data_IF_208507205894
#
_entry.id   IF_208507205894
#
_cell.length_a   1.000
_cell.length_b   1.000
_cell.length_c   1.000
_cell.angle_alpha   90.00
_cell.angle_beta   90.00
_cell.angle_gamma   90.00
#
_symmetry.space_group_name_H-M   'P 1'
#
loop_
_entity.id
_entity.type
_entity.pdbx_description
1 polymer ?
#
# COMPACT_ATOMS: atom_id res chain seq x y z
N UNK A 1 -4.03 -5.55 -18.55
CA UNK A 1 -5.13 -5.57 -17.39
C UNK A 1 -6.00 -6.58 -17.88
N UNK A 2 -6.75 -7.78 -17.02
CA UNK A 2 -8.06 -7.98 -17.26
C UNK A 2 -9.60 -7.00 -17.06
N UNK A 3 -10.36 -7.36 -17.96
CA UNK A 3 -11.34 -6.09 -18.05
C UNK A 3 -11.84 -6.60 -16.35
N UNK A 4 -12.14 -5.72 -15.70
CA UNK A 4 -13.11 -5.74 -14.42
C UNK A 4 -14.30 -5.85 -14.49
N UNK A 5 -14.69 -7.14 -13.52
CA UNK A 5 -16.26 -7.87 -14.22
C UNK A 5 -17.28 -6.14 -14.16
N UNK A 6 -17.13 -5.36 -13.63
CA UNK A 6 -17.97 -3.85 -13.45
C UNK A 6 -17.92 -2.85 -14.06
N UNK A 7 -16.94 -3.14 -15.38
CA UNK A 7 -16.32 -2.08 -15.53
C UNK A 7 -17.30 -1.25 -16.61
N UNK A 8 -18.47 -1.81 -17.32
CA UNK A 8 -19.05 -1.03 -17.94
C UNK A 8 -20.58 -0.44 -16.92
N UNK A 9 -20.56 -0.37 -15.85
CA UNK A 9 -21.44 0.16 -15.06
C UNK A 9 -20.66 1.06 -13.90
N UNK A 10 -19.54 0.57 -13.44
CA UNK A 10 -18.88 1.47 -12.62
C UNK A 10 -17.65 2.32 -13.18
N UNK A 11 -17.50 2.29 -14.66
CA UNK A 11 -15.90 2.80 -15.26
C UNK A 11 -15.45 4.49 -15.05
N UNK A 12 -16.95 5.17 -14.97
CA UNK A 12 -16.65 6.17 -14.69
C UNK A 12 -15.52 6.86 -13.41
N UNK A 13 -16.09 6.21 -11.97
CA UNK A 13 -15.59 5.87 -10.75
C UNK A 13 -14.07 5.67 -10.73
N UNK A 14 -13.86 4.87 -11.74
CA UNK A 14 -12.20 4.71 -11.94
C UNK A 14 -11.36 5.84 -12.12
N UNK A 15 -12.10 6.69 -12.92
CA UNK A 15 -11.21 7.82 -14.27
C UNK A 15 -10.63 8.40 -12.74
N UNK A 16 -9.23 8.53 -13.33
CA UNK A 16 -8.14 9.37 -12.63
C UNK A 16 -7.36 8.60 -11.89
N UNK A 17 -7.73 7.40 -11.47
CA UNK A 17 -6.91 6.25 -10.48
C UNK A 17 -5.51 6.04 -11.64
N UNK A 18 -4.37 6.48 -10.79
CA UNK A 18 -2.87 6.10 -11.31
C UNK A 18 -3.09 4.59 -11.76
N UNK A 19 -2.56 4.03 -13.07
CA UNK A 19 -2.58 2.32 -13.55
C UNK A 19 -1.09 2.20 -13.47
N UNK A 20 -0.71 0.60 -13.16
CA UNK A 20 0.70 0.26 -13.00
C UNK A 20 1.37 0.58 -14.07
N UNK A 21 2.81 0.52 -14.20
CA UNK A 21 3.82 0.96 -12.87
C UNK A 21 3.26 2.34 -12.13
N UNK A 22 2.87 2.47 -11.03
CA UNK A 22 2.50 4.29 -10.37
C UNK A 22 3.73 4.78 -9.76
N UNK A 23 3.60 5.89 -9.88
CA UNK A 23 4.26 7.05 -9.18
C UNK A 23 3.69 7.75 -8.54
N UNK A 24 2.07 7.55 -8.05
CA UNK A 24 1.31 8.17 -6.96
C UNK A 24 0.25 7.01 -6.79
N UNK A 25 -0.36 6.90 -5.48
CA UNK A 25 -1.39 6.11 -5.50
C UNK A 25 -1.01 4.76 -4.85
N UNK A 26 0.26 4.30 -4.65
CA UNK A 26 0.71 3.56 -4.23
C UNK A 26 -0.14 2.74 -2.84
N UNK A 27 -0.29 1.18 -3.21
CA UNK A 27 -0.27 0.10 -2.13
C UNK A 27 0.36 -0.41 -1.84
N UNK A 28 1.22 -0.36 -0.48
CA UNK A 28 2.13 -1.24 0.33
C UNK A 28 1.03 -1.90 1.53
N UNK A 29 1.20 -3.31 1.26
CA UNK A 29 0.58 -4.07 1.35
C UNK A 29 1.79 -4.72 2.79
N UNK A 30 1.43 -5.47 3.95
CA UNK A 30 1.99 -5.88 5.16
C UNK A 30 1.98 -7.17 5.18
N UNK A 31 3.05 -8.54 4.55
CA UNK A 31 2.90 -10.05 5.21
C UNK A 31 3.47 -10.35 6.08
N UNK A 32 2.44 -10.83 6.92
CA UNK A 32 3.11 -11.52 8.21
C UNK A 32 3.13 -13.06 7.90
N UNK A 33 3.01 -13.92 6.87
CA UNK A 33 4.17 -14.95 6.85
C UNK A 33 3.17 -15.57 5.46
N UNK A 34 2.61 -15.24 4.79
CA UNK A 34 1.72 -15.71 3.79
C UNK A 34 2.60 -17.15 2.80
N UNK A 35 1.76 -18.61 2.86
CA UNK A 35 2.69 -19.17 1.78
C UNK A 35 2.59 -18.87 0.19
N UNK A 36 2.97 -19.73 -0.46
CA UNK A 36 3.09 -19.53 -1.90
C UNK A 36 1.60 -19.68 -2.73
N UNK A 37 0.67 -20.92 -1.90
CA UNK A 37 -0.60 -20.38 -2.62
C UNK A 37 -1.13 -19.48 -1.88
N UNK A 38 -1.53 -19.12 -0.95
CA UNK A 38 -2.24 -17.41 -0.75
C UNK A 38 -1.31 -16.72 -1.26
N UNK A 39 -0.43 -16.32 -1.83
CA UNK A 39 0.24 -15.44 -2.13
C UNK A 39 0.13 -15.21 -3.72
N UNK A 40 -0.17 -16.30 -4.43
CA UNK A 40 -0.92 -16.51 -5.58
C UNK A 40 -2.34 -15.90 -5.93
N UNK A 41 -2.75 -16.81 -4.89
CA UNK A 41 -4.35 -16.49 -4.72
C UNK A 41 -4.45 -14.89 -4.66
N UNK A 42 -4.00 -13.89 -4.10
CA UNK A 42 -3.97 -12.66 -3.54
C UNK A 42 -2.98 -11.99 -4.99
N UNK A 43 -2.52 -12.18 -5.37
CA UNK A 43 -2.18 -11.51 -6.54
C UNK A 43 -2.85 -12.00 -8.00
N UNK A 44 -3.68 -13.29 -7.92
CA UNK A 44 -4.47 -13.42 -9.17
C UNK A 44 -5.85 -12.26 -8.79
N UNK A 45 -6.54 -12.64 -7.89
CA UNK A 45 -7.35 -11.19 -7.27
C UNK A 45 -6.85 -9.48 -7.54
N UNK A 46 -5.61 -9.79 -6.98
CA UNK A 46 -5.24 -8.03 -6.65
C UNK A 46 -4.41 -7.52 -7.00
N UNK A 47 -3.42 -8.18 -7.50
CA UNK A 47 -2.14 -8.04 -7.65
C UNK A 47 -1.59 -6.86 -8.60
N UNK A 48 -2.60 -6.73 -9.49
CA UNK A 48 -2.10 -4.77 -10.19
C UNK A 48 -2.90 -3.98 -9.15
N UNK A 49 -3.23 -4.11 -7.94
CA UNK A 49 -3.60 -3.16 -6.77
C UNK A 49 -2.43 -2.80 -5.72
N UNK A 50 -1.28 -3.92 -5.99
CA UNK A 50 -0.22 -4.16 -4.97
C UNK A 50 1.02 -3.30 -5.88
N UNK A 51 1.23 -2.50 -5.19
CA UNK A 51 3.36 -1.68 -5.30
C UNK A 51 4.61 -2.40 -4.88
N UNK A 52 3.82 -1.90 -3.30
CA UNK A 52 4.77 -3.03 -2.69
C UNK A 52 3.98 -3.93 -1.58
N UNK A 53 5.13 -5.01 -1.37
CA UNK A 53 5.05 -5.97 -0.65
C UNK A 53 6.11 -5.73 0.46
N UNK A 54 5.31 -5.59 1.49
CA UNK A 54 6.50 -5.62 2.68
C UNK A 54 6.09 -6.78 4.05
N UNK A 55 7.64 -7.95 3.68
CA UNK A 55 7.63 -8.53 4.90
C UNK A 55 7.69 -8.47 6.18
N UNK A 56 7.21 -7.83 6.81
CA UNK A 56 6.68 -7.53 8.35
C UNK A 56 7.14 -8.03 9.54
N UNK A 57 8.00 -7.32 10.43
CA UNK A 57 8.19 -8.18 11.70
C UNK A 57 9.43 -9.00 11.75
N UNK A 58 10.11 -8.87 10.88
CA UNK A 58 11.53 -10.20 10.34
C UNK A 58 11.05 -11.50 10.43
N UNK A 59 9.72 -11.18 10.16
CA UNK A 59 9.05 -12.75 9.48
C UNK A 59 9.74 -13.42 8.60
N UNK A 60 10.34 -13.11 7.47
CA UNK A 60 11.62 -12.92 6.40
C UNK A 60 12.32 -14.21 6.99
N UNK A 61 12.82 -13.99 8.03
CA UNK A 61 13.85 -14.91 9.05
C UNK A 61 13.70 -15.71 9.11
N UNK A 62 12.84 -16.35 9.20
CA UNK A 62 12.11 -17.82 9.60
C UNK A 62 10.99 -18.27 8.16
N UNK A 63 11.22 -17.80 7.29
CA UNK A 63 11.23 -18.51 6.22
C UNK A 63 11.90 -19.40 5.13
N UNK A 64 11.77 -20.44 5.05
CA UNK A 64 13.05 -21.25 4.42
C UNK A 64 13.07 -20.31 3.20
N UNK A 65 14.37 -20.78 2.60
CA UNK A 65 15.23 -19.51 1.99
C UNK A 65 14.86 -19.94 0.42
N UNK A 66 14.44 -21.18 0.17
CA UNK A 66 13.72 -21.93 -1.13
C UNK A 66 12.13 -21.07 -1.27
N UNK A 67 11.73 -21.24 -0.59
CA UNK A 67 10.07 -20.91 -0.57
C UNK A 67 9.96 -19.51 -0.80
N UNK A 68 10.91 -18.32 0.28
CA UNK A 68 11.34 -16.98 0.16
C UNK A 68 11.32 -16.76 -1.53
N UNK A 69 12.55 -17.32 -1.92
CA UNK A 69 12.81 -17.22 -2.90
C UNK A 69 11.92 -17.42 -4.42
N UNK A 70 11.36 -18.43 -4.09
CA UNK A 70 9.99 -18.75 -5.08
C UNK A 70 9.32 -17.27 -4.98
N UNK A 71 8.51 -17.08 -3.68
CA UNK A 71 7.60 -16.00 -3.59
C UNK A 71 8.20 -14.52 -4.00
N UNK A 72 9.58 -14.13 -3.80
CA UNK A 72 9.86 -13.19 -4.10
C UNK A 72 10.02 -12.88 -5.89
N UNK A 73 10.46 -13.79 -6.26
CA UNK A 73 10.15 -14.05 -7.84
C UNK A 73 8.48 -13.85 -8.56
N UNK A 74 8.02 -14.70 -7.85
CA UNK A 74 6.27 -14.71 -8.29
C UNK A 74 5.34 -12.97 -8.10
N UNK A 75 5.94 -12.33 -6.84
CA UNK A 75 6.17 -10.85 -6.66
C UNK A 75 6.73 -10.10 -7.38
N UNK A 76 7.55 -10.14 -7.68
CA UNK A 76 8.65 -8.97 -8.69
C UNK A 76 8.49 -9.81 -10.04
N UNK A 77 8.17 -10.21 -10.57
CA UNK A 77 7.27 -10.84 -12.05
C UNK A 77 6.36 -9.96 -12.26
N UNK A 78 5.50 -9.83 -11.27
CA UNK A 78 4.40 -8.97 -11.47
C UNK A 78 4.76 -7.51 -11.57
N UNK A 79 6.09 -6.70 -11.24
CA UNK A 79 6.52 -5.48 -11.07
C UNK A 79 5.95 -4.96 -9.22
N UNK A 80 5.90 -5.57 -8.18
CA UNK A 80 5.73 -5.81 -7.07
C UNK A 80 7.02 -5.21 -6.77
N UNK A 81 7.37 -3.99 -5.91
CA UNK A 81 8.34 -4.06 -4.90
C UNK A 81 8.33 -4.61 -4.00
N UNK A 82 9.48 -5.45 -3.73
CA UNK A 82 9.56 -6.08 -2.20
C UNK A 82 11.03 -6.06 -1.31
N UNK A 83 10.45 -6.20 -0.19
CA UNK A 83 11.32 -5.65 0.72
C UNK A 83 11.10 -6.35 1.73
N UNK A 84 12.35 -6.97 2.71
CA UNK A 84 11.93 -6.92 4.86
C UNK A 84 11.57 -5.62 5.26
N UNK A 85 10.79 -5.92 6.60
CA UNK A 85 10.69 -4.52 7.49
C UNK A 85 11.91 -4.29 7.92
N UNK A 86 12.05 -3.02 8.45
CA UNK A 86 13.11 -2.17 8.69
C UNK A 86 13.64 -2.31 9.70
N UNK A 87 13.00 -3.31 11.00
CA UNK A 87 13.46 -3.74 12.10
C UNK A 87 14.31 -4.71 12.02
N UNK A 88 14.29 -5.78 10.82
CA UNK A 88 14.78 -6.90 10.16
C UNK A 88 16.35 -6.04 10.18
N UNK A 89 16.86 -5.08 9.62
CA UNK A 89 17.94 -4.27 8.92
C UNK A 89 17.99 -3.77 10.38
N UNK A 90 17.58 -2.94 11.39
CA UNK A 90 18.16 -2.67 12.74
C UNK A 90 18.77 -3.58 13.68
N UNK A 91 18.11 -4.68 13.53
CA UNK A 91 18.74 -6.27 14.15
C UNK A 91 20.82 -6.50 13.59
N UNK A 92 20.30 -6.00 11.73
CA UNK A 92 21.58 -6.44 11.46
C UNK A 92 22.40 -5.04 11.77
N UNK A 93 22.31 -3.88 11.86
CA UNK A 93 23.38 -2.86 11.95
C UNK A 93 23.73 -2.90 13.58
N UNK A 94 22.83 -3.56 14.97
CA UNK A 94 23.19 -3.54 15.65
C UNK A 94 24.16 -4.89 15.93
N UNK A 95 24.53 -5.61 15.00
CA UNK A 95 25.30 -6.78 15.33
C UNK A 95 26.46 -6.19 14.48
N UNK A 96 26.21 -5.69 13.86
CA UNK A 96 27.53 -4.98 12.67
C UNK A 96 27.55 -5.65 10.99
N UNK A 97 26.57 -6.12 10.70
CA UNK A 97 26.35 -7.21 9.61
C UNK A 97 25.43 -6.14 9.01
N UNK A 98 25.51 -5.17 8.38
CA UNK A 98 24.80 -3.77 7.07
C UNK A 98 24.64 -4.61 5.87
N UNK A 99 26.50 -4.57 5.74
CA UNK A 99 26.68 -4.54 4.49
C UNK A 99 26.37 -6.39 3.92
N UNK A 100 26.61 -7.21 4.89
CA UNK A 100 25.78 -8.47 4.32
C UNK A 100 24.41 -8.56 4.53
N UNK A 101 23.77 -8.04 4.92
CA UNK A 101 21.94 -8.19 5.01
C UNK A 101 21.91 -7.59 3.69
N UNK A 102 22.37 -6.05 3.03
CA UNK A 102 22.25 -5.85 1.81
C UNK A 102 22.17 -7.09 0.70
N UNK A 103 24.05 -7.24 0.94
CA UNK A 103 24.23 -8.27 0.13
C UNK A 103 22.68 -9.47 -0.19
N UNK A 104 22.56 -10.17 1.14
CA UNK A 104 21.86 -11.35 1.12
C UNK A 104 20.72 -10.86 0.91
N UNK A 105 19.79 -10.25 1.01
CA UNK A 105 18.57 -9.50 0.80
C UNK A 105 18.67 -9.57 -0.67
N UNK A 106 19.47 -9.05 -1.53
CA UNK A 106 19.68 -9.23 -2.80
C UNK A 106 19.36 -10.52 -3.56
N UNK A 107 20.69 -11.03 -2.45
CA UNK A 107 20.38 -12.76 -3.38
C UNK A 107 19.33 -13.39 -2.85
N UNK A 108 18.48 -12.92 -2.19
CA UNK A 108 17.27 -13.68 -1.64
C UNK A 108 16.21 -13.23 -2.79
N UNK A 109 16.91 -12.06 -3.35
CA UNK A 109 15.36 -11.34 -4.39
C UNK A 109 14.86 -10.69 -4.24
N UNK A 110 14.69 -9.69 -2.66
CA UNK A 110 14.29 -8.83 -2.65
C UNK A 110 14.82 -7.17 -3.63
N UNK A 111 13.99 -6.56 -4.16
CA UNK A 111 14.07 -5.63 -4.72
C UNK A 111 14.62 -4.37 -4.19
N UNK A 112 13.97 -4.11 -2.68
CA UNK A 112 14.26 -2.72 -1.81
C UNK A 112 14.78 -3.24 -0.55
N UNK A 113 15.12 -2.55 0.46
CA UNK A 113 14.96 -2.26 1.58
C UNK A 113 14.47 -1.57 2.30
N UNK A 114 13.85 -1.58 3.18
CA UNK A 114 13.26 -0.29 4.47
C UNK A 114 14.69 -0.07 6.04
N UNK A 115 14.61 1.21 5.24
CA UNK A 115 15.94 1.90 6.34
C UNK A 115 15.47 2.82 7.47
N UNK A 116 14.81 2.25 8.54
CA UNK A 116 14.22 2.61 9.55
C UNK A 116 15.08 2.84 11.00
N UNK A 117 14.83 3.90 12.28
CA UNK A 117 15.55 4.16 13.42
C UNK A 117 14.45 4.23 14.09
N UNK A 118 12.98 3.27 13.98
CA UNK A 118 12.23 3.10 14.84
C UNK A 118 12.34 2.51 16.39
N UNK A 119 13.65 1.67 16.51
CA UNK A 119 13.60 0.76 17.82
C UNK A 119 14.87 1.13 18.30
N UNK A 120 16.11 1.83 17.26
CA UNK A 120 17.36 2.14 17.40
C UNK A 120 17.65 3.37 16.94
N UNK A 121 18.45 4.07 17.67
CA UNK A 121 19.66 5.75 17.19
C UNK A 121 20.29 5.29 15.87
N UNK A 122 19.68 5.81 15.13
CA UNK A 122 20.64 5.77 14.16
C UNK A 122 20.82 7.15 13.22
N UNK A 123 22.27 7.66 14.13
CA UNK A 123 22.58 9.08 13.21
C UNK A 123 22.55 9.55 12.14
N UNK A 124 22.56 10.70 11.91
CA UNK A 124 22.11 10.82 10.26
C UNK A 124 22.95 10.53 9.12
N UNK A 125 24.44 10.46 9.19
CA UNK A 125 25.94 10.23 8.99
C UNK A 125 25.71 8.60 8.48
N UNK A 126 25.03 7.64 9.39
CA UNK A 126 25.07 6.28 9.23
C UNK A 126 23.95 5.94 8.62
N UNK A 127 22.87 6.95 8.73
CA UNK A 127 21.41 6.85 7.86
C UNK A 127 21.22 6.87 6.27
N UNK A 128 22.65 7.89 5.92
CA UNK A 128 22.82 8.20 4.70
C UNK A 128 23.64 7.13 3.92
N UNK A 129 24.74 6.79 4.61
CA UNK A 129 25.41 5.73 4.48
C UNK A 129 24.45 4.54 4.09
N UNK A 130 24.07 3.82 4.35
CA UNK A 130 22.42 2.99 4.42
C UNK A 130 22.07 2.88 3.17
N UNK A 131 21.27 4.14 2.91
CA UNK A 131 20.95 5.18 1.67
C UNK A 131 21.58 4.31 0.73
N UNK A 132 23.19 4.85 0.61
CA UNK A 132 24.02 4.36 -0.82
C UNK A 132 24.61 3.14 -0.49
N UNK A 133 24.43 2.08 0.57
CA UNK A 133 24.59 0.99 0.88
C UNK A 133 23.83 0.15 0.08
N UNK A 134 22.46 0.51 0.47
CA UNK A 134 21.13 -0.11 -0.36
C UNK A 134 21.36 -0.43 -2.00
N UNK A 135 21.78 1.19 -2.64
CA UNK A 135 21.85 1.64 -3.62
C UNK A 135 23.02 0.75 -4.41
N UNK A 136 24.31 0.80 -3.84
CA UNK A 136 25.41 -0.08 -4.25
C UNK A 136 25.04 -1.35 -4.43
N UNK A 137 24.33 -2.32 -3.81
CA UNK A 137 23.77 -3.42 -3.92
C UNK A 137 22.77 -3.58 -4.60
N UNK A 138 22.35 -2.89 -5.55
CA UNK A 138 21.24 -2.76 -6.28
C UNK A 138 19.90 -3.53 -5.68
N UNK A 139 19.92 -2.42 -4.60
CA UNK A 139 18.20 -2.00 -4.13
C UNK A 139 18.13 -0.90 -4.10
N UNK A 140 16.33 -0.66 -4.28
CA UNK A 140 15.71 0.60 -3.79
C UNK A 140 15.57 1.13 -2.55
N UNK A 141 16.12 2.24 -1.67
CA UNK A 141 15.75 2.52 -0.48
C UNK A 141 14.81 3.05 -0.10
N UNK A 142 13.74 2.38 0.58
CA UNK A 142 12.72 2.79 1.23
C UNK A 142 13.42 3.32 2.34
N UNK A 143 13.04 4.48 2.83
CA UNK A 143 13.24 4.85 4.35
C UNK A 143 11.90 5.44 5.10
N UNK A 144 12.02 5.22 6.41
CA UNK A 144 10.71 5.43 7.26
C UNK A 144 11.40 6.52 8.83
N UNK A 145 10.25 7.00 8.80
CA UNK A 145 10.41 8.38 9.53
C UNK A 145 9.16 8.05 10.30
N UNK A 146 10.12 8.32 12.09
CA UNK A 146 9.02 8.37 13.24
C UNK A 146 9.92 7.14 13.94
N UNK A 147 8.87 7.23 15.22
CA UNK A 147 9.52 6.35 16.44
C UNK A 147 8.66 5.50 16.54
N UNK A 148 8.76 4.05 17.45
CA UNK A 148 7.86 3.19 17.52
C UNK A 148 7.89 3.33 19.07
N UNK A 149 8.63 3.88 19.79
CA UNK A 149 8.40 4.43 21.02
C UNK A 149 7.63 5.73 21.74
N UNK A 150 5.96 5.40 21.98
CA UNK A 150 4.90 6.58 22.16
C UNK A 150 5.47 7.81 23.08
N UNK A 151 6.80 7.28 23.67
CA UNK A 151 7.48 8.32 24.63
C UNK A 151 8.26 9.44 23.82
N UNK A 152 8.77 8.98 22.97
CA UNK A 152 9.83 9.62 22.28
C UNK A 152 9.49 9.93 20.42
N UNK A 153 7.98 10.29 20.34
CA UNK A 153 7.59 10.71 19.16
C UNK A 153 8.29 12.11 18.44
N UNK A 154 9.06 12.12 17.34
CA UNK A 154 9.46 13.33 16.64
C UNK A 154 8.13 13.96 16.62
N UNK A 155 8.15 15.68 16.37
CA UNK A 155 7.15 16.69 15.91
C UNK A 155 7.43 16.86 14.12
N UNK A 156 6.61 16.99 14.06
CA UNK A 156 5.53 17.01 12.50
C UNK A 156 6.54 17.19 11.79
N UNK A 157 7.42 18.30 11.81
CA UNK A 157 8.46 19.27 11.13
C UNK A 157 9.44 18.47 11.42
N UNK A 158 9.96 17.97 11.93
CA UNK A 158 11.27 16.79 12.55
C UNK A 158 11.07 15.63 11.42
N UNK A 159 9.65 15.06 11.25
CA UNK A 159 9.40 14.13 9.96
C UNK A 159 9.68 14.59 9.27
N UNK A 160 9.56 15.92 8.62
CA UNK A 160 9.09 15.76 7.09
C UNK A 160 10.55 16.72 6.75
N UNK A 161 11.07 17.09 7.51
CA UNK A 161 13.05 17.71 6.95
C UNK A 161 13.48 16.11 7.25
N UNK A 162 13.22 15.35 8.31
CA UNK A 162 14.27 13.53 8.10
C UNK A 162 13.61 13.13 6.53
N UNK A 163 12.51 13.46 6.11
CA UNK A 163 11.73 12.78 4.90
C UNK A 163 12.52 13.44 3.83
N UNK A 164 12.96 14.73 3.64
CA UNK A 164 13.38 15.76 2.36
C UNK A 164 14.94 14.84 2.45
N UNK A 165 15.01 15.15 3.79
CA UNK A 165 16.96 14.74 3.56
C UNK A 165 17.28 13.44 3.03
N UNK A 166 16.69 12.51 3.09
CA UNK A 166 16.61 10.89 3.05
C UNK A 166 15.92 11.19 1.34
N UNK A 167 15.53 11.88 0.90
CA UNK A 167 14.71 11.80 -0.63
C UNK A 167 16.28 12.32 -1.38
N UNK A 168 16.69 13.38 -0.66
CA UNK A 168 17.94 13.56 -1.28
C UNK A 168 19.23 13.09 -1.07
N UNK A 169 19.27 12.01 -0.18
CA UNK A 169 20.46 10.73 -0.31
C UNK A 169 20.21 10.15 -1.07
N UNK A 170 19.16 9.76 -1.71
CA UNK A 170 18.11 8.59 -2.78
C UNK A 170 17.45 8.10 -2.32
N UNK A 171 16.57 7.78 -0.94
CA UNK A 171 15.90 7.10 -1.06
C UNK A 171 14.54 7.16 -2.11
N UNK A 172 13.98 6.57 -2.70
CA UNK A 172 13.09 6.35 -3.29
C UNK A 172 11.42 6.70 -3.08
N UNK A 173 11.30 6.29 -1.93
CA UNK A 173 10.23 6.74 -1.05
C UNK A 173 10.43 6.73 0.10
N UNK A 174 9.45 7.57 1.41
CA UNK A 174 9.87 7.50 2.55
C UNK A 174 8.83 7.57 3.25
N UNK A 175 8.63 6.32 3.91
CA UNK A 175 7.64 5.73 5.33
C UNK A 175 7.01 6.66 6.50
N UNK A 176 5.85 7.45 6.35
CA UNK A 176 5.24 7.70 7.80
C UNK A 176 4.81 7.01 8.69
N UNK A 177 5.59 6.24 10.07
CA UNK A 177 5.99 5.34 10.52
C UNK A 177 4.26 5.47 11.31
N UNK A 178 3.55 4.48 11.64
CA UNK A 178 2.16 4.44 11.99
C UNK A 178 1.97 3.01 13.13
N UNK A 179 2.97 2.03 13.12
CA UNK A 179 2.55 1.04 13.88
C UNK A 179 1.51 -0.15 13.08
N UNK A 180 1.39 -0.98 13.23
CA UNK A 180 0.23 -2.00 12.47
C UNK A 180 -0.82 -1.58 13.45
N UNK A 181 -0.74 -1.30 14.66
CA UNK A 181 -2.08 -1.10 14.92
C UNK A 181 -2.88 0.22 14.86
N UNK A 182 -1.75 1.26 14.31
CA UNK A 182 -2.39 2.69 14.02
C UNK A 182 -2.84 3.81 14.81
N UNK A 183 -2.36 3.30 16.19
CA UNK A 183 -2.58 3.87 17.26
C UNK A 183 -1.40 4.31 18.13
N UNK A 184 -1.52 5.70 18.82
CA UNK A 184 -0.47 6.84 19.70
C UNK A 184 1.00 6.71 18.96
N UNK A 185 0.93 6.47 17.76
CA UNK A 185 2.26 7.02 16.81
C UNK A 185 2.26 8.20 15.83
N UNK A 186 2.84 8.74 15.47
CA UNK A 186 3.29 9.80 14.54
C UNK A 186 2.27 10.33 14.36
N UNK A 187 1.43 10.67 13.59
CA UNK A 187 0.27 11.21 12.62
C UNK A 187 -0.68 10.84 13.34
N UNK A 188 -0.96 9.63 14.66
CA UNK A 188 -2.41 8.92 15.19
C UNK A 188 -2.37 9.26 16.68
N UNK A 189 -3.23 9.56 17.21
CA UNK A 189 -3.40 9.19 18.67
C UNK A 189 -3.80 7.95 19.60
N UNK A 190 -4.21 7.72 20.48
CA UNK A 190 -4.22 6.71 21.29
C UNK A 190 -5.56 5.91 20.02
N UNK A 191 -6.45 6.68 20.26
CA UNK A 191 -7.79 6.14 19.48
C UNK A 191 -7.53 5.63 18.19
N UNK A 192 -6.25 5.98 16.94
CA UNK A 192 -6.31 6.10 16.16
C UNK A 192 -6.82 6.87 15.32
N UNK A 193 -6.94 8.14 15.72
CA UNK A 193 -7.27 9.42 14.82
C UNK A 193 -6.42 10.47 14.32
N UNK A 194 -6.73 10.79 13.08
CA UNK A 194 -5.36 11.25 12.48
C UNK A 194 -5.18 13.08 13.04
N UNK A 195 -3.95 13.50 13.76
CA UNK A 195 -3.46 14.41 14.32
C UNK A 195 -3.90 15.54 12.42
N UNK A 196 -4.89 15.90 12.56
CA UNK A 196 -4.68 16.51 11.26
C UNK A 196 -3.94 18.14 11.48
N UNK A 197 -3.78 18.72 12.06
CA UNK A 197 -2.57 19.33 12.32
C UNK A 197 -1.11 18.97 12.05
N UNK A 198 -0.62 18.01 12.08
CA UNK A 198 0.24 16.89 12.15
C UNK A 198 0.14 16.74 10.47
N UNK A 199 -0.80 16.20 10.27
CA UNK A 199 -0.49 16.16 8.79
C UNK A 199 -0.20 16.65 7.80
N UNK A 200 -1.31 18.86 8.46
CA UNK A 200 -0.65 19.52 7.98
C UNK A 200 0.26 20.14 7.59
N UNK A 201 1.19 20.24 8.57
CA UNK A 201 2.75 20.51 8.60
C UNK A 201 3.59 19.70 7.87
N UNK A 202 3.32 18.26 8.08
CA UNK A 202 3.90 17.61 7.53
C UNK A 202 3.71 17.59 5.60
N UNK A 203 2.44 17.98 5.13
CA UNK A 203 2.48 18.22 3.63
C UNK A 203 2.63 19.49 3.29
N UNK A 204 2.92 20.36 4.48
CA UNK A 204 3.26 21.76 3.94
C UNK A 204 4.66 22.09 3.63
N UNK A 205 5.57 21.32 4.48
CA UNK A 205 6.84 21.19 4.11
C UNK A 205 7.55 20.72 3.50
N UNK A 206 6.78 19.27 3.12
CA UNK A 206 7.41 18.70 1.79
C UNK A 206 6.77 19.03 0.84
N UNK A 207 5.88 20.06 0.19
CA UNK A 207 5.45 20.82 -0.73
C UNK A 207 5.45 19.68 -1.34
N UNK A 208 5.69 19.88 -3.05
CA UNK A 208 5.36 18.77 -4.11
C UNK A 208 5.85 17.27 -4.03
N UNK A 209 6.47 17.27 -2.68
CA UNK A 209 7.62 15.91 -2.47
C UNK A 209 6.45 15.25 -1.80
N UNK A 210 5.38 15.48 -1.05
CA UNK A 210 4.05 14.89 0.09
C UNK A 210 4.07 13.47 -1.40
N UNK A 211 3.86 13.35 -2.69
CA UNK A 211 3.40 12.51 -3.07
C UNK A 211 5.04 11.43 -2.98
N UNK A 212 5.76 11.82 -2.48
CA UNK A 212 6.70 10.43 -2.11
C UNK A 212 6.53 10.08 -0.32
N UNK A 213 5.92 10.53 0.00
CA UNK A 213 4.99 9.59 1.10
C UNK A 213 4.31 8.96 1.45
N UNK A 214 5.06 7.81 1.81
CA UNK A 214 3.82 6.34 2.05
C UNK A 214 3.27 6.14 3.62
N UNK A 215 1.79 6.65 3.62
CA UNK A 215 1.01 6.90 4.77
C UNK A 215 0.86 5.57 5.26
N UNK A 216 1.85 5.34 6.49
CA UNK A 216 1.08 3.94 7.22
C UNK A 216 -0.48 4.41 7.31
N UNK A 217 -1.36 3.53 7.14
CA UNK A 217 -3.00 3.82 7.42
C UNK A 217 -3.35 2.44 7.63
N UNK A 218 -3.50 1.49 8.47
CA UNK A 218 -3.98 0.72 8.58
C UNK A 218 -5.37 0.34 8.97
N UNK A 219 -5.72 1.53 9.83
CA UNK A 219 -7.46 1.15 9.62
C UNK A 219 -7.72 2.45 8.53
N UNK A 220 -9.62 2.08 8.15
CA UNK A 220 -10.48 2.20 7.11
C UNK A 220 -10.17 4.08 8.06
N UNK A 221 -10.37 4.32 9.06
CA UNK A 221 -10.65 5.96 9.16
C UNK A 221 -9.81 6.66 9.10
N UNK A 222 -8.39 6.16 9.33
CA UNK A 222 -7.08 6.72 8.56
C UNK A 222 -6.62 6.62 6.92
N UNK A 223 -7.78 5.55 6.54
CA UNK A 223 -7.76 5.45 5.09
C UNK A 223 -8.42 6.37 4.57
N UNK A 224 -9.52 6.77 5.06
CA UNK A 224 -10.55 7.52 4.36
C UNK A 224 -10.03 8.65 4.43
N UNK A 225 -9.81 9.28 5.69
CA UNK A 225 -8.96 10.77 6.21
C UNK A 225 -8.06 11.05 4.89
N UNK A 226 -6.77 10.46 5.09
CA UNK A 226 -5.95 10.49 3.76
C UNK A 226 -6.57 10.41 2.07
N UNK A 227 -7.27 9.81 1.63
CA UNK A 227 -7.74 9.80 0.90
C UNK A 227 -9.11 11.13 0.42
N UNK A 228 -9.74 11.42 1.55
CA UNK A 228 -10.42 12.80 1.64
C UNK A 228 -9.53 14.05 1.38
N UNK A 229 -8.20 13.96 2.32
CA UNK A 229 -7.63 14.92 2.15
C UNK A 229 -6.37 15.11 0.91
N UNK A 230 -6.11 13.97 0.60
CA UNK A 230 -4.68 13.92 -1.15
C UNK A 230 -5.52 13.48 -2.19
N UNK A 231 -6.71 13.03 -2.31
CA UNK A 231 -7.63 12.15 -3.20
C UNK A 231 -7.38 10.56 -3.22
N UNK A 232 -8.18 10.21 -4.19
CA UNK A 232 -7.28 8.71 -4.18
C UNK A 232 -6.30 8.34 -4.72
N UNK A 233 -5.49 9.10 -5.29
CA UNK A 233 -4.00 8.61 -5.75
C UNK A 233 -2.95 8.80 -4.81
N UNK A 234 -3.39 8.90 -3.25
CA UNK A 234 -2.55 9.16 -2.08
C UNK A 234 -1.89 8.05 -1.72
N UNK A 235 -0.64 7.48 -1.68
CA UNK A 235 0.91 6.72 -0.90
C UNK A 235 -0.11 5.69 0.31
N UNK A 236 -0.66 4.61 0.35
CA UNK A 236 -0.98 3.98 1.76
C UNK A 236 -0.08 2.70 1.63
N UNK A 237 0.30 2.75 3.09
CA UNK A 237 0.99 1.74 3.54
C UNK A 237 0.16 0.98 4.99
N UNK A 238 0.95 -0.11 5.29
CA UNK A 238 0.25 -1.16 6.59
C UNK A 238 -0.88 -1.18 5.98
N UNK A 239 -1.46 -1.84 4.73
CA UNK A 239 -2.63 -2.31 4.49
C UNK A 239 -2.66 -4.10 4.59
N UNK A 240 -2.96 -4.83 5.08
CA UNK A 240 -3.56 -5.91 5.68
C UNK A 240 -3.80 -6.37 4.40
N UNK A 241 -3.12 -7.19 3.64
CA UNK A 241 -3.20 -8.29 2.52
C UNK A 241 -4.40 -8.45 1.79
N UNK A 242 -5.16 -8.87 2.56
CA UNK A 242 -6.86 -9.29 2.46
C UNK A 242 -8.02 -7.91 2.51
N UNK A 243 -7.02 -6.63 2.84
CA UNK A 243 -8.09 -5.58 2.97
C UNK A 243 -7.95 -4.87 1.36
N UNK A 244 -6.97 -4.96 0.38
CA UNK A 244 -6.59 -4.67 -0.79
C UNK A 244 -8.13 -3.98 -1.78
N UNK A 245 -9.10 -5.10 -2.23
CA UNK A 245 -9.74 -4.25 -2.93
C UNK A 245 -11.04 -3.58 -2.05
N UNK A 246 -10.87 -3.66 -0.53
CA UNK A 246 -11.87 -2.61 0.44
C UNK A 246 -10.75 -1.50 0.24
N UNK A 247 -9.90 -0.97 0.15
CA UNK A 247 -9.38 -0.17 0.01
C UNK A 247 -9.60 0.45 -1.47
N UNK A 248 -9.48 -0.48 -2.23
CA UNK A 248 -10.05 0.31 -3.72
C UNK A 248 -10.93 0.57 -3.93
N UNK A 249 -11.83 -0.10 -3.46
CA UNK A 249 -13.39 0.08 -3.09
C UNK A 249 -13.39 1.45 -2.38
N UNK A 250 -12.83 2.13 -1.37
CA UNK A 250 -12.58 2.92 -0.89
C UNK A 250 -11.96 4.26 -1.60
N UNK A 251 -10.90 4.26 -2.06
CA UNK A 251 -10.48 5.04 -3.34
C UNK A 251 -11.49 5.30 -4.32
N UNK A 252 -11.90 4.59 -4.95
CA UNK A 252 -13.03 4.61 -6.00
C UNK A 252 -14.22 4.90 -5.72
N UNK A 253 -14.52 5.77 -4.58
CA UNK A 253 -15.64 6.17 -4.01
C UNK A 253 -16.83 5.14 -4.10
N UNK A 254 -16.99 3.66 -3.62
CA UNK A 254 -17.47 2.79 -3.36
C UNK A 254 -18.12 2.52 -2.63
N UNK A 255 -17.97 3.31 -1.48
CA UNK A 255 -18.10 2.81 0.29
C UNK A 255 -18.60 4.14 0.58
N UNK A 256 -19.55 3.64 1.59
CA UNK A 256 -20.31 5.07 2.24
C UNK A 256 -19.78 6.77 2.53
N UNK A 257 -18.37 6.26 3.09
CA UNK A 257 -17.15 7.39 3.29
C UNK A 257 -16.61 8.07 2.68
N UNK A 258 -16.60 7.39 1.36
CA UNK A 258 -16.31 8.25 0.07
C UNK A 258 -17.43 8.57 -0.77
N UNK A 259 -18.61 7.81 -0.77
CA UNK A 259 -19.74 7.64 -2.45
C UNK A 259 -20.62 8.85 -1.59
N UNK A 260 -20.91 9.00 -0.30
CA UNK A 260 -21.77 9.97 0.02
C UNK A 260 -21.32 11.48 -0.71
N UNK A 261 -20.13 12.16 -0.67
CA UNK A 261 -19.50 13.09 -0.95
C UNK A 261 -19.47 13.12 -2.26
N UNK A 262 -19.53 11.92 -3.24
CA UNK A 262 -19.70 12.13 -4.60
C UNK A 262 -20.75 12.47 -5.17
N UNK A 263 -21.92 11.61 -4.56
CA UNK A 263 -23.26 11.77 -4.69
C UNK A 263 -23.73 13.23 -4.08
N UNK A 264 -23.40 13.89 -3.43
CA UNK A 264 -23.75 14.99 -2.71
C UNK A 264 -23.27 16.25 -3.76
N UNK A 265 -22.06 15.88 -4.47
CA UNK A 265 -21.18 16.94 -5.56
C UNK A 265 -22.12 16.27 -7.19
N UNK A 266 -22.45 15.25 -7.28
CA UNK A 266 -23.32 15.15 -8.57
C UNK A 266 -25.12 15.87 -8.36
N UNK A 267 -25.31 15.54 -7.11
CA UNK A 267 -26.78 16.34 -7.01
C UNK A 267 -26.78 17.89 -6.85
N UNK A 268 -25.37 18.55 -6.07
CA UNK A 268 -25.05 19.89 -6.70
C UNK A 268 -24.59 20.70 -7.88
N UNK A 269 -24.13 19.29 -8.67
CA UNK A 269 -23.76 19.92 -10.04
C UNK A 269 -24.88 19.38 -11.15
N UNK A 270 -25.69 19.00 -10.59
CA UNK A 270 -27.22 18.88 -11.55
C UNK A 270 -26.44 17.59 -12.44
N UNK A 271 -25.75 16.64 -11.86
CA UNK A 271 -25.54 15.60 -12.77
C UNK A 271 -26.19 14.40 -12.19
N UNK A 272 -26.57 14.60 -11.31
CA UNK A 272 -27.67 12.91 -10.64
C UNK A 272 -28.75 13.99 -10.01
N UNK A 273 -30.12 13.11 -10.08
CA UNK A 273 -31.16 14.02 -10.05
C UNK A 273 -31.88 12.91 -8.89
N UNK A 274 -32.23 12.87 -7.41
CA UNK A 274 -32.39 11.46 -6.40
C UNK A 274 -33.83 11.46 -7.06
N UNK A 275 -34.64 12.31 -7.23
CA UNK A 275 -36.03 12.10 -7.99
C UNK A 275 -36.64 12.06 -9.36
N UNK A 276 -35.52 11.67 -10.36
CA UNK A 276 -35.80 11.80 -11.56
C UNK A 276 -35.83 9.76 -11.46
N UNK A 277 -37.47 9.52 -12.62
CA UNK A 277 -37.64 8.45 -12.67
C UNK A 277 -36.82 7.67 -14.06
N UNK A 278 -35.93 6.84 -13.46
CA UNK A 278 -35.47 6.07 -14.35
C UNK A 278 -35.94 5.49 -15.26
N UNK A 279 -36.35 5.61 -16.73
CA UNK A 279 -37.07 4.65 -17.90
C UNK A 279 -36.06 3.01 -17.52
N UNK A 280 -36.92 1.97 -16.87
CA UNK A 280 -36.81 1.01 -17.15
C UNK A 280 -36.65 0.62 -18.13
N UNK A 281 -35.67 0.60 -19.23
CA UNK A 281 -35.85 -0.27 -20.81
C UNK A 281 -35.93 -1.65 -20.22
N UNK A 282 -37.52 -1.78 -21.26
CA UNK A 282 -37.79 -3.38 -21.00
C UNK A 282 -36.43 -4.25 -21.49
N UNK A 283 -36.75 -5.48 -20.72
CA UNK A 283 -35.84 -6.46 -20.70
C UNK A 283 -35.56 -7.30 -21.68
N UNK A 284 -36.42 -6.94 -23.10
CA UNK A 284 -35.53 -6.95 -24.36
C UNK A 284 -34.29 -6.37 -24.76
N UNK A 285 -33.62 -5.59 -24.12
CA UNK A 285 -32.46 -5.17 -24.91
C UNK A 285 -30.86 -5.71 -24.22
N UNK A 286 -30.74 -6.27 -23.47
CA UNK A 286 -29.63 -6.99 -22.76
C UNK A 286 -29.36 -8.05 -23.63
N UNK A 287 -28.04 -7.80 -24.12
CA UNK A 287 -27.54 -9.19 -25.09
C UNK A 287 -27.46 -10.27 -24.25
N UNK A 288 -28.13 -11.26 -25.00
CA UNK A 288 -28.05 -12.59 -24.14
C UNK A 288 -26.42 -12.97 -23.79
N UNK A 289 -26.07 -13.47 -22.99
CA UNK A 289 -25.71 -14.27 -22.16
C UNK A 289 -24.96 -15.11 -22.92
N UNK A 290 -23.95 -15.34 -23.39
CA UNK A 290 -23.49 -16.94 -24.50
C UNK A 290 -23.33 -17.61 -23.47
N UNK A 291 -22.93 -17.69 -21.98
CA UNK A 291 -22.62 -18.95 -21.21
C UNK A 291 -22.95 -19.90 -20.45
N UNK A 292 -24.36 -19.88 -20.30
CA UNK A 292 -25.49 -20.65 -19.47
C UNK A 292 -26.60 -21.22 -20.78
N UNK A 293 -25.58 -22.06 -21.54
CA UNK A 293 -26.09 -23.00 -22.54
C UNK A 293 -25.91 -24.78 -21.49
N UNK A 294 -27.41 -25.28 -21.13
CA UNK A 294 -27.92 -26.22 -20.39
C UNK A 294 -26.97 -27.38 -20.87
N UNK A 295 -26.98 -28.18 -19.56
CA UNK A 295 -26.58 -29.34 -19.34
C UNK A 295 -28.04 -30.28 -18.83
N UNK A 296 -28.84 -29.95 -19.86
CA UNK A 296 -30.06 -31.07 -19.70
C UNK A 296 -29.43 -32.39 -20.10
N UNK A 297 -29.91 -33.24 -18.61
CA UNK A 297 -30.27 -34.57 -18.89
C UNK A 297 -29.70 -35.72 -20.39
N UNK A 298 -28.78 -36.71 -19.59
CA UNK A 298 -29.33 -37.82 -20.09
C UNK A 298 -27.63 -38.41 -19.32
N UNK A 299 -28.29 -39.76 -18.31
CA UNK A 299 -27.38 -40.87 -18.17
C UNK A 299 -27.81 -41.71 -16.76
N UNK A 300 -29.03 -42.10 -16.73
CA UNK A 300 -29.01 -43.23 -15.55
C UNK A 300 -28.25 -44.41 -16.15
N UNK A 301 -27.15 -44.80 -15.48
CA UNK A 301 -26.64 -46.35 -15.62
C UNK A 301 -26.13 -46.48 -14.25
N UNK A 302 -26.49 -47.62 -13.33
CA UNK A 302 -25.74 -48.83 -12.63
C UNK A 302 -24.25 -48.67 -12.37
N UNK A 303 -23.84 -48.67 -11.24
CA UNK A 303 -23.17 -49.51 -10.62
C UNK A 303 -22.40 -49.07 -9.54
#
# INVERSE_FOLDING_TARGET
MSERAWTQVIGRVLVGREQPPRKSGLTMVIDKGHGLAMTADLLEMSGDLIDHWKCTFGTSAFVPADVLRRKLLHLTARGILTYPGGTLLEVAIVYGNCRTFMQHAHMLGFSAVEISDGTIPLPLHRRRNLIRCAIDHGLRPITEVGKKDPQHQPGALELAEQALQDLEWGAQWVTVEARESGKGIGIYDDHGMVKTEAVAEISERMGPLVNRLIWEAPLKNQQTYLIQQFGMNVNLGNIPTGEVLALEALRAGLRFETFSRVAEELERTGQWNPDAVEEVSSPESLPGNPGLLHSSEQGAGQW
#
